data_IF_862531794704
#
_entry.id   IF_862531794704
#
_cell.length_a   1.000
_cell.length_b   1.000
_cell.length_c   1.000
_cell.angle_alpha   90.00
_cell.angle_beta   90.00
_cell.angle_gamma   90.00
#
_symmetry.space_group_name_H-M   'P 1'
#
loop_
_entity.id
_entity.type
_entity.pdbx_description
1 polymer ?
#
# COMPACT_ATOMS: atom_id res chain seq x y z
N UNK A 1 -45.27 35.95 -20.49
CA UNK A 1 -44.81 35.34 -18.99
C UNK A 1 -44.84 33.78 -19.29
N UNK A 2 -44.71 33.09 -20.44
CA UNK A 2 -44.69 31.88 -20.55
C UNK A 2 -43.05 30.94 -20.94
N UNK A 3 -42.14 31.65 -21.34
CA UNK A 3 -40.95 31.56 -21.23
C UNK A 3 -39.97 31.35 -20.65
N UNK A 4 -39.94 31.52 -19.17
CA UNK A 4 -39.19 31.68 -18.11
C UNK A 4 -38.89 30.31 -17.46
N UNK A 5 -40.28 29.27 -17.43
CA UNK A 5 -40.27 28.27 -17.00
C UNK A 5 -39.74 27.12 -17.02
N UNK A 6 -39.23 26.99 -18.56
CA UNK A 6 -38.61 26.18 -19.39
C UNK A 6 -36.96 25.59 -18.63
N UNK A 7 -36.05 27.28 -18.47
CA UNK A 7 -34.79 27.25 -18.60
C UNK A 7 -34.55 26.69 -17.04
N UNK A 8 -35.68 26.57 -15.85
CA UNK A 8 -34.93 26.24 -14.66
C UNK A 8 -35.53 25.15 -14.22
N UNK A 9 -35.63 24.13 -15.25
CA UNK A 9 -36.08 22.45 -15.23
C UNK A 9 -34.84 21.89 -15.81
N UNK A 10 -33.82 22.62 -16.96
CA UNK A 10 -32.36 22.09 -17.37
C UNK A 10 -31.85 22.01 -17.21
N UNK A 11 -31.11 23.16 -15.39
CA UNK A 11 -30.21 23.41 -14.31
C UNK A 11 -30.77 22.86 -13.51
N UNK A 12 -31.86 21.87 -13.01
CA UNK A 12 -31.97 21.11 -12.06
C UNK A 12 -31.64 19.97 -12.39
N UNK A 13 -32.24 19.69 -13.91
CA UNK A 13 -31.11 18.27 -14.19
C UNK A 13 -29.55 17.88 -14.38
N UNK A 14 -29.00 19.28 -14.76
CA UNK A 14 -27.58 19.41 -14.87
C UNK A 14 -26.66 19.03 -13.81
N UNK A 15 -27.22 19.82 -12.54
CA UNK A 15 -27.39 19.41 -11.08
C UNK A 15 -26.94 18.48 -10.53
N UNK A 16 -28.09 17.11 -10.41
CA UNK A 16 -28.41 16.12 -10.42
C UNK A 16 -27.54 15.32 -10.94
N UNK A 17 -27.27 15.04 -12.42
CA UNK A 17 -26.09 14.34 -13.32
C UNK A 17 -24.55 14.90 -12.61
N UNK A 18 -24.23 15.95 -12.17
CA UNK A 18 -22.83 16.24 -11.94
C UNK A 18 -22.80 15.86 -10.59
N UNK A 19 -23.68 15.20 -9.65
CA UNK A 19 -23.69 15.07 -7.90
C UNK A 19 -23.26 13.26 -8.56
N UNK A 20 -24.10 12.86 -9.40
CA UNK A 20 -24.31 11.29 -9.19
C UNK A 20 -22.74 11.09 -10.07
N UNK A 21 -22.62 11.46 -10.81
CA UNK A 21 -20.91 11.28 -11.66
C UNK A 21 -19.97 11.47 -10.51
N UNK A 22 -20.29 12.43 -9.62
CA UNK A 22 -19.43 12.69 -8.29
C UNK A 22 -18.98 11.56 -7.42
N UNK A 23 -20.53 11.29 -6.79
CA UNK A 23 -20.57 9.72 -6.17
C UNK A 23 -20.00 9.07 -6.60
N UNK A 24 -20.21 8.64 -7.76
CA UNK A 24 -19.54 7.02 -8.82
C UNK A 24 -18.35 7.29 -8.70
N UNK A 25 -17.24 8.08 -9.06
CA UNK A 25 -16.05 8.05 -9.48
C UNK A 25 -15.01 8.11 -8.10
N UNK A 26 -15.87 9.15 -6.63
CA UNK A 26 -15.11 8.63 -5.44
C UNK A 26 -15.37 7.06 -5.30
N UNK A 27 -17.02 6.41 -5.27
CA UNK A 27 -17.01 4.75 -5.14
C UNK A 27 -15.99 4.09 -5.61
N UNK A 28 -15.62 4.22 -7.44
CA UNK A 28 -14.69 3.65 -8.32
C UNK A 28 -13.37 3.86 -7.24
N UNK A 29 -12.74 5.52 -7.18
CA UNK A 29 -11.28 5.59 -6.57
C UNK A 29 -11.17 4.74 -5.02
N UNK A 30 -12.25 4.40 -4.50
CA UNK A 30 -12.27 3.78 -3.13
C UNK A 30 -12.37 2.44 -2.89
N UNK A 31 -12.63 1.93 -4.63
CA UNK A 31 -12.91 0.03 -4.72
C UNK A 31 -12.30 -0.30 -4.67
N UNK A 32 -11.85 -2.05 -4.42
CA UNK A 32 -10.77 -3.13 -3.81
C UNK A 32 -10.35 -3.44 -6.21
N UNK A 33 -11.66 -2.83 -6.53
CA UNK A 33 -11.33 -3.34 -8.36
C UNK A 33 -10.18 -2.07 -8.80
N UNK A 34 -8.99 -2.98 -8.97
CA UNK A 34 -7.66 -1.54 -9.49
C UNK A 34 -7.71 -1.02 -10.42
N UNK A 35 -8.44 -1.32 -11.57
CA UNK A 35 -9.03 -0.61 -12.83
C UNK A 35 -10.06 0.40 -12.48
N UNK A 36 -10.98 0.34 -11.34
CA UNK A 36 -11.94 1.16 -11.18
C UNK A 36 -11.31 2.21 -10.23
N UNK A 37 -10.51 1.98 -9.58
CA UNK A 37 -9.50 2.67 -8.34
C UNK A 37 -8.85 3.73 -9.06
N UNK A 38 -8.10 2.96 -10.42
CA UNK A 38 -7.44 3.89 -11.36
C UNK A 38 -8.26 4.99 -12.03
N UNK A 39 -9.07 4.57 -12.69
CA UNK A 39 -10.44 5.79 -13.07
C UNK A 39 -10.96 6.51 -12.28
N UNK A 40 -11.82 6.16 -11.31
CA UNK A 40 -12.02 7.03 -10.43
C UNK A 40 -11.53 7.46 -9.62
N UNK A 41 -10.05 7.49 -8.97
CA UNK A 41 -9.62 8.45 -8.71
C UNK A 41 -8.67 9.42 -9.85
N UNK A 42 -8.40 9.14 -11.37
CA UNK A 42 -7.59 10.01 -12.26
C UNK A 42 -9.35 10.94 -12.58
N UNK A 43 -10.28 10.68 -12.53
CA UNK A 43 -11.49 11.30 -12.57
C UNK A 43 -11.61 12.45 -11.45
N UNK A 44 -11.35 12.40 -10.24
CA UNK A 44 -11.36 13.00 -8.92
C UNK A 44 -10.05 14.33 -9.49
N UNK A 45 -8.97 13.47 -9.82
CA UNK A 45 -8.04 14.25 -10.09
C UNK A 45 -7.90 15.44 -11.27
N UNK A 46 -8.86 15.63 -11.86
CA UNK A 46 -9.04 15.96 -13.53
C UNK A 46 -9.99 16.73 -13.21
N UNK A 47 -10.55 17.01 -12.46
CA UNK A 47 -11.62 17.77 -11.54
C UNK A 47 -11.27 19.08 -11.00
N UNK A 48 -9.93 18.53 -10.39
CA UNK A 48 -9.33 20.16 -9.16
C UNK A 48 -10.33 20.71 -8.57
N UNK A 49 -11.07 20.02 -7.95
CA UNK A 49 -12.44 20.84 -7.00
C UNK A 49 -11.89 20.41 -5.28
N UNK A 50 -10.76 19.42 -5.48
CA UNK A 50 -11.12 18.67 -3.74
C UNK A 50 -10.16 19.76 -3.46
N UNK A 51 -10.01 19.87 -1.59
CA UNK A 51 -8.33 20.02 -1.58
C UNK A 51 -7.66 19.78 -1.12
N UNK A 52 -6.49 20.48 -1.49
CA UNK A 52 -5.04 19.44 -1.32
C UNK A 52 -4.87 18.55 -0.59
N UNK A 53 -5.24 18.51 0.68
CA UNK A 53 -5.33 17.35 1.73
C UNK A 53 -6.11 15.86 1.32
N UNK A 54 -7.39 16.58 0.62
CA UNK A 54 -8.47 15.27 0.37
C UNK A 54 -7.46 15.19 -1.36
N UNK A 55 -6.97 15.74 -2.11
CA UNK A 55 -6.16 15.87 -3.25
C UNK A 55 -4.71 14.77 -3.12
N UNK A 56 -4.33 15.28 -2.20
CA UNK A 56 -3.42 14.13 -1.75
C UNK A 56 -3.47 12.53 -1.60
N UNK A 57 -4.66 12.38 -1.12
CA UNK A 57 -5.13 10.70 -0.32
C UNK A 57 -5.66 10.42 -1.93
N UNK A 58 -6.25 10.96 -2.57
CA UNK A 58 -6.45 10.27 -4.08
C UNK A 58 -5.23 9.97 -4.94
N UNK A 59 -4.07 10.79 -4.85
CA UNK A 59 -3.37 10.37 -5.15
C UNK A 59 -2.78 9.47 -4.97
N UNK A 60 -2.45 8.99 -3.65
CA UNK A 60 -1.81 8.06 -3.08
C UNK A 60 -2.62 6.64 -3.10
N UNK A 61 -4.10 6.77 -3.44
CA UNK A 61 -4.93 6.26 -3.70
C UNK A 61 -4.76 5.11 -5.52
N UNK A 62 -4.22 5.96 -6.02
CA UNK A 62 -4.02 5.76 -8.18
C UNK A 62 -2.99 5.87 -7.67
N UNK A 63 -1.90 5.94 -6.77
CA UNK A 63 0.05 5.25 -6.63
C UNK A 63 -0.46 3.72 -6.63
N UNK A 64 -1.34 3.57 -4.95
CA UNK A 64 -1.45 2.00 -4.33
C UNK A 64 -1.94 1.05 -5.68
N UNK A 65 -2.92 1.74 -6.59
CA UNK A 65 -3.36 1.13 -7.66
C UNK A 65 -2.41 0.56 -8.78
N UNK A 66 -1.59 1.55 -8.94
CA UNK A 66 -0.41 1.52 -10.08
C UNK A 66 0.68 0.57 -9.41
N UNK A 67 1.43 0.60 -8.20
CA UNK A 67 1.96 -0.29 -7.77
C UNK A 67 1.98 -1.60 -7.65
N UNK A 68 0.31 -1.87 -7.12
CA UNK A 68 -0.01 -3.53 -7.65
C UNK A 68 0.01 -3.97 -8.79
N UNK A 69 -0.06 -3.05 -9.80
CA UNK A 69 -0.26 -3.41 -11.15
C UNK A 69 1.50 -3.29 -11.35
N UNK A 70 2.55 -3.23 -10.65
CA UNK A 70 3.90 -3.07 -10.84
C UNK A 70 3.79 -2.51 -12.05
N UNK A 71 3.66 -1.16 -11.64
CA UNK A 71 3.84 -0.32 -12.50
C UNK A 71 4.09 1.00 -11.84
N UNK A 72 5.54 0.84 -11.22
CA UNK A 72 6.35 1.32 -10.06
C UNK A 72 6.76 3.23 -10.38
N UNK A 73 7.02 2.97 -11.47
CA UNK A 73 7.45 4.54 -11.66
C UNK A 73 6.73 5.79 -11.96
N UNK A 74 5.06 5.06 -12.69
CA UNK A 74 3.77 5.75 -12.60
C UNK A 74 3.26 6.27 -11.15
N UNK A 75 3.27 5.05 -9.90
CA UNK A 75 2.63 4.82 -8.77
C UNK A 75 3.89 5.78 -7.81
N UNK A 76 5.15 5.97 -8.41
CA UNK A 76 6.14 7.14 -7.61
C UNK A 76 5.58 8.30 -8.00
N UNK A 77 5.30 8.50 -9.29
CA UNK A 77 5.36 10.14 -9.08
C UNK A 77 3.83 10.32 -8.60
N UNK A 78 2.63 9.36 -8.79
CA UNK A 78 1.92 9.96 -7.56
C UNK A 78 1.83 10.19 -6.54
N UNK A 79 2.60 9.14 -5.82
CA UNK A 79 3.46 9.48 -4.29
C UNK A 79 4.09 10.87 -3.91
N UNK A 80 4.69 11.34 -4.80
CA UNK A 80 5.42 12.70 -4.73
C UNK A 80 4.62 13.41 -4.93
N UNK A 81 4.00 13.36 -5.55
CA UNK A 81 2.30 14.58 -5.41
C UNK A 81 1.75 14.16 -4.06
N UNK A 82 1.27 13.08 -3.92
CA UNK A 82 0.95 12.77 -2.67
C UNK A 82 1.39 13.49 -1.29
N UNK A 83 2.73 13.33 -1.17
CA UNK A 83 3.88 13.66 -0.18
C UNK A 83 4.22 14.64 0.04
N UNK A 84 4.40 15.34 -1.11
CA UNK A 84 4.27 17.15 -1.55
C UNK A 84 2.98 18.02 -1.01
N UNK A 85 2.20 17.64 -1.05
CA UNK A 85 0.70 17.88 -0.84
C UNK A 85 0.51 17.68 1.11
N UNK A 86 0.53 16.51 1.66
CA UNK A 86 0.73 15.89 2.95
C UNK A 86 2.39 15.27 3.39
N UNK A 87 3.19 16.14 3.60
CA UNK A 87 4.24 16.00 3.94
C UNK A 87 4.34 14.82 5.40
N UNK A 88 3.38 14.60 6.00
CA UNK A 88 3.51 13.51 7.09
C UNK A 88 2.30 12.39 6.68
N UNK A 89 2.08 12.12 5.55
CA UNK A 89 1.50 11.07 5.08
C UNK A 89 1.77 9.79 4.89
N UNK A 90 2.07 9.28 6.41
CA UNK A 90 2.69 7.93 7.15
C UNK A 90 2.35 6.70 6.03
N UNK A 91 1.59 6.32 5.32
CA UNK A 91 0.44 5.69 4.56
C UNK A 91 1.27 5.69 3.24
N UNK A 92 1.06 7.00 3.40
CA UNK A 92 1.85 7.24 1.51
C UNK A 92 3.53 6.97 1.49
N UNK A 93 4.21 7.44 2.09
CA UNK A 93 5.54 7.39 2.58
C UNK A 93 5.95 5.88 2.62
N UNK A 94 5.29 5.25 3.32
CA UNK A 94 5.48 3.40 3.53
C UNK A 94 5.00 3.11 1.97
N UNK A 95 3.78 3.09 1.82
CA UNK A 95 3.85 2.89 0.37
C UNK A 95 4.50 2.87 -0.81
N UNK A 96 4.95 4.41 -1.07
CA UNK A 96 6.30 4.88 -1.68
C UNK A 96 7.43 3.97 -1.63
N UNK A 97 7.80 3.89 -0.24
CA UNK A 97 9.45 3.03 0.03
C UNK A 97 9.43 1.77 -0.15
N UNK A 98 7.82 0.81 -0.18
CA UNK A 98 7.25 -0.29 -0.64
C UNK A 98 7.33 -0.27 -2.30
N UNK A 99 6.82 0.77 -2.78
CA UNK A 99 6.71 0.35 -4.70
C UNK A 99 8.55 0.43 -4.85
N UNK A 100 9.61 1.50 -4.26
CA UNK A 100 11.20 1.51 -4.66
C UNK A 100 11.76 0.35 -4.27
N UNK A 101 11.60 -0.53 -3.46
CA UNK A 101 12.03 -1.84 -2.51
C UNK A 101 11.44 -2.90 -4.00
N UNK A 102 10.27 -2.63 -4.10
CA UNK A 102 9.77 -3.66 -5.52
C UNK A 102 9.97 -3.22 -6.65
N UNK A 103 10.43 -2.20 -6.91
CA UNK A 103 11.36 -1.77 -8.38
C UNK A 103 12.65 -2.13 -8.29
N UNK A 104 13.09 -2.79 -7.25
CA UNK A 104 14.42 -2.88 -7.33
C UNK A 104 15.64 -1.40 -6.81
N UNK A 105 15.13 -0.60 -6.09
CA UNK A 105 15.63 0.61 -6.09
C UNK A 105 15.55 0.89 -4.47
N UNK A 106 15.76 -0.18 -3.54
CA UNK A 106 15.47 -0.05 -1.78
C UNK A 106 16.14 1.07 -1.32
N UNK A 107 16.94 1.19 -1.57
CA UNK A 107 18.19 2.46 -0.67
C UNK A 107 17.09 3.49 -1.14
N UNK A 108 16.47 3.92 -2.64
CA UNK A 108 15.52 4.94 -2.38
C UNK A 108 14.36 5.28 -1.44
N UNK A 109 13.88 4.26 -1.09
CA UNK A 109 12.49 4.06 -0.01
C UNK A 109 12.90 3.88 1.44
N UNK A 110 14.49 3.90 1.68
CA UNK A 110 14.69 3.87 3.23
C UNK A 110 14.36 4.88 4.27
N UNK A 111 14.86 6.17 3.51
CA UNK A 111 14.21 7.95 4.07
C UNK A 111 13.16 7.70 4.05
N UNK A 112 12.07 7.17 3.03
CA UNK A 112 10.92 7.28 3.47
C UNK A 112 9.58 6.34 4.51
N UNK A 113 10.79 5.12 4.28
CA UNK A 113 10.12 4.36 5.54
C UNK A 113 10.22 4.31 6.51
N UNK A 114 11.74 5.33 6.51
CA UNK A 114 11.88 5.62 8.40
C UNK A 114 11.19 6.57 8.75
N UNK A 115 10.78 7.93 7.62
CA UNK A 115 9.63 9.17 7.65
C UNK A 115 8.75 8.21 8.96
N UNK A 116 7.89 6.93 7.94
CA UNK A 116 6.97 6.82 8.25
C UNK A 116 7.06 5.91 9.66
N UNK A 117 8.11 5.62 10.03
CA UNK A 117 7.69 4.90 11.13
C UNK A 117 7.88 5.99 12.52
N UNK A 118 8.82 7.04 12.07
CA UNK A 118 8.86 8.53 12.52
C UNK A 118 7.41 8.89 13.11
N UNK A 119 6.26 8.24 12.10
CA UNK A 119 4.88 8.87 12.63
C UNK A 119 4.15 8.31 13.20
N UNK A 120 4.16 6.50 12.61
CA UNK A 120 4.14 5.69 13.33
C UNK A 120 4.89 4.42 13.40
N UNK A 121 5.47 4.32 14.73
CA UNK A 121 6.46 4.03 15.23
C UNK A 121 5.91 2.13 15.58
N UNK A 122 5.01 1.91 15.57
CA UNK A 122 4.08 0.43 15.75
C UNK A 122 3.73 0.04 14.58
N UNK A 123 3.65 0.83 13.20
CA UNK A 123 3.31 0.37 12.36
C UNK A 123 4.12 -0.93 11.61
N UNK A 124 3.22 -1.96 11.07
CA UNK A 124 3.97 -3.38 11.06
C UNK A 124 3.75 -3.44 9.70
N UNK A 125 3.12 -3.10 8.91
CA UNK A 125 3.92 -3.21 7.56
C UNK A 125 4.82 -2.17 7.14
N UNK A 126 5.21 -0.95 7.84
CA UNK A 126 6.06 0.01 7.80
C UNK A 126 7.61 -0.74 8.23
N UNK A 127 7.49 -1.61 9.06
CA UNK A 127 8.27 -2.43 9.95
C UNK A 127 8.80 -3.65 9.25
N UNK A 128 7.84 -4.47 8.25
CA UNK A 128 8.11 -5.67 7.25
C UNK A 128 8.49 -4.50 6.24
N UNK A 129 8.43 -3.39 5.55
CA UNK A 129 8.91 -2.72 4.20
C UNK A 129 10.19 -2.45 4.69
N UNK A 130 10.80 -1.82 5.97
CA UNK A 130 11.72 -1.63 6.48
C UNK A 130 12.92 -2.54 6.80
N UNK A 131 12.17 -3.99 7.06
CA UNK A 131 13.02 -5.04 7.13
C UNK A 131 13.38 -6.14 5.59
N UNK A 132 12.34 -5.28 4.75
CA UNK A 132 12.79 -6.25 3.23
C UNK A 132 13.77 -5.03 2.88
N UNK A 133 13.53 -4.03 3.18
CA UNK A 133 14.51 -2.79 2.59
C UNK A 133 16.32 -3.14 3.32
N UNK A 134 15.67 -3.65 4.35
CA UNK A 134 17.45 -3.32 5.35
C UNK A 134 17.86 -4.82 4.58
N UNK A 135 17.34 -5.82 4.83
CA UNK A 135 17.62 -6.84 3.66
C UNK A 135 18.29 -7.21 2.52
N UNK A 136 17.56 -6.51 1.69
CA UNK A 136 18.73 -6.18 0.36
C UNK A 136 19.89 -4.96 0.26
N UNK A 137 19.76 -4.02 1.39
CA UNK A 137 20.83 -2.95 1.78
C UNK A 137 21.87 -4.12 2.34
N UNK A 138 21.77 -5.56 3.00
CA UNK A 138 22.81 -6.24 3.20
C UNK A 138 22.66 -5.91 5.33
N UNK A 139 21.67 -5.95 5.69
CA UNK A 139 21.77 -5.60 7.58
C UNK A 139 20.50 -6.51 7.56
N UNK A 140 21.27 -7.82 7.51
CA UNK A 140 20.17 -9.18 7.74
C UNK A 140 19.70 -8.64 9.35
N UNK A 141 20.77 -8.18 10.40
CA UNK A 141 20.34 -8.04 12.00
C UNK A 141 19.12 -7.09 11.93
N UNK A 142 19.50 -5.98 11.32
CA UNK A 142 17.90 -5.16 11.19
C UNK A 142 17.12 -5.52 10.27
N UNK A 143 16.68 -6.18 9.54
CA UNK A 143 15.59 -7.32 8.77
C UNK A 143 15.13 -8.14 9.73
N UNK A 144 15.77 -8.62 10.54
CA UNK A 144 14.78 -9.80 11.32
C UNK A 144 14.36 -9.03 12.14
N UNK A 145 15.14 -8.30 13.00
CA UNK A 145 14.10 -7.40 14.13
C UNK A 145 13.26 -6.72 13.95
N UNK A 146 13.41 -6.05 12.43
CA UNK A 146 12.25 -5.59 12.08
C UNK A 146 11.24 -6.74 11.70
N UNK A 147 11.80 -7.70 11.15
CA UNK A 147 10.37 -8.98 10.68
C UNK A 147 9.63 -9.42 12.49
N UNK A 148 10.42 -9.19 12.96
CA UNK A 148 10.09 -9.86 14.85
C UNK A 148 8.94 -8.70 15.16
N UNK A 149 9.60 -7.59 15.17
CA UNK A 149 8.60 -6.34 15.71
C UNK A 149 7.34 -6.52 14.77
N UNK A 150 7.03 -6.19 13.23
CA UNK A 150 6.40 -6.76 12.42
C UNK A 150 5.32 -7.59 12.62
N UNK A 151 5.69 -8.91 13.23
CA UNK A 151 4.88 -9.68 13.80
C UNK A 151 4.13 -9.55 15.26
N UNK A 152 4.74 -9.17 15.78
CA UNK A 152 4.32 -8.94 17.26
C UNK A 152 3.55 -7.72 16.94
N UNK A 153 3.38 -6.86 16.51
CA UNK A 153 2.34 -5.52 16.22
C UNK A 153 1.52 -6.29 15.28
N UNK A 154 1.40 -6.63 14.61
CA UNK A 154 0.71 -7.29 13.35
C UNK A 154 0.05 -8.39 13.21
N UNK A 155 0.21 -9.35 14.37
CA UNK A 155 -0.44 -10.43 15.43
C UNK A 155 -0.52 -11.45 14.43
N UNK A 156 -1.43 -12.25 14.39
CA UNK A 156 -1.50 -13.76 13.92
C UNK A 156 -1.58 -13.13 12.23
N UNK A 157 -2.39 -12.50 11.79
CA UNK A 157 -2.34 -11.95 10.15
C UNK A 157 -1.14 -12.16 9.65
N UNK A 158 -0.02 -11.52 10.69
CA UNK A 158 1.50 -10.91 9.97
C UNK A 158 1.89 -12.24 10.20
N UNK A 159 2.23 -13.28 11.03
CA UNK A 159 2.59 -14.36 11.59
C UNK A 159 1.97 -15.31 10.38
N UNK A 160 1.16 -15.39 10.39
CA UNK A 160 0.13 -16.55 9.09
C UNK A 160 1.39 -15.90 7.64
N UNK A 161 1.33 -14.40 7.41
CA UNK A 161 1.79 -14.40 6.11
C UNK A 161 3.29 -14.89 5.77
N UNK A 162 3.59 -14.68 6.77
CA UNK A 162 5.47 -15.28 6.49
C UNK A 162 5.12 -16.56 7.36
N UNK A 163 4.56 -17.25 7.47
CA UNK A 163 4.59 -18.85 7.82
C UNK A 163 4.31 -19.59 6.21
N UNK A 164 3.40 -18.72 5.72
CA UNK A 164 3.04 -19.05 4.14
C UNK A 164 4.31 -19.10 2.98
N UNK A 165 4.84 -17.94 3.39
CA UNK A 165 5.71 -17.18 2.41
C UNK A 165 7.22 -18.16 2.48
N UNK A 166 7.38 -18.28 3.17
CA UNK A 166 8.55 -19.23 4.00
C UNK A 166 8.26 -20.48 3.92
N UNK A 167 7.21 -21.37 4.23
CA UNK A 167 7.06 -22.35 3.32
C UNK A 167 6.75 -23.09 1.52
N UNK A 168 6.48 -21.58 1.33
CA UNK A 168 6.63 -21.63 -0.42
C UNK A 168 8.42 -21.69 -0.85
N UNK A 169 8.91 -20.99 0.16
CA UNK A 169 10.30 -20.87 -0.08
C UNK A 169 11.20 -22.24 0.74
N UNK A 170 10.11 -23.01 0.91
CA UNK A 170 10.66 -24.15 1.64
C UNK A 170 11.92 -24.27 2.70
N UNK A 171 11.77 -23.24 3.58
CA UNK A 171 12.22 -22.52 5.05
C UNK A 171 11.51 -23.35 6.20
N UNK A 172 10.41 -22.90 6.02
CA UNK A 172 9.83 -23.35 7.02
C UNK A 172 8.58 -24.61 6.77
N UNK A 173 8.68 -25.69 7.69
CA UNK A 173 7.46 -26.79 7.51
C UNK A 173 6.57 -27.25 8.92
N UNK A 174 6.10 -26.14 9.55
CA UNK A 174 5.29 -26.71 10.95
C UNK A 174 3.93 -25.37 10.02
N UNK A 175 3.14 -25.59 11.07
CA UNK A 175 1.81 -25.18 10.80
C UNK A 175 1.67 -23.88 10.02
N UNK A 176 0.70 -23.52 9.54
CA UNK A 176 0.04 -21.88 9.23
C UNK A 176 -0.98 -21.80 10.34
N UNK A 177 -0.90 -21.28 11.17
CA UNK A 177 -1.84 -21.40 12.22
C UNK A 177 -2.02 -19.69 12.59
N UNK A 178 -0.69 -18.85 12.62
CA UNK A 178 -0.88 -17.53 12.70
C UNK A 178 -0.50 -17.55 14.09
N UNK A 179 0.61 -18.66 15.32
CA UNK A 179 0.86 -18.67 16.12
C UNK A 179 2.03 -18.44 15.94
N UNK A 180 3.31 -17.63 16.59
CA UNK A 180 4.71 -17.61 16.70
C UNK A 180 5.01 -18.24 17.12
N UNK A 181 6.19 -18.96 16.38
CA UNK A 181 7.18 -20.26 16.95
C UNK A 181 8.45 -20.28 16.80
N UNK A 182 9.45 -21.00 17.27
CA UNK A 182 10.55 -20.33 17.02
C UNK A 182 11.03 -21.15 15.70
N UNK A 183 10.76 -22.34 15.35
CA UNK A 183 10.78 -22.48 14.17
C UNK A 183 10.75 -21.43 13.12
N UNK A 184 9.64 -20.85 13.43
CA UNK A 184 9.55 -19.37 12.13
C UNK A 184 10.36 -18.13 12.46
N UNK A 185 10.37 -18.43 13.93
CA UNK A 185 11.97 -16.97 13.53
C UNK A 185 13.56 -17.89 13.29
N UNK A 186 13.71 -19.24 13.19
CA UNK A 186 14.57 -19.62 12.65
C UNK A 186 14.51 -19.53 11.44
N UNK A 187 13.10 -20.17 10.95
CA UNK A 187 13.06 -19.87 9.26
C UNK A 187 13.52 -18.44 8.57
N UNK A 188 13.17 -17.56 9.28
CA UNK A 188 13.26 -16.42 8.90
C UNK A 188 15.02 -16.00 9.12
N UNK A 189 15.42 -16.44 9.88
CA UNK A 189 17.34 -16.37 10.44
C UNK A 189 17.57 -16.76 9.29
N UNK A 190 17.18 -17.82 8.39
CA UNK A 190 18.14 -18.59 7.01
C UNK A 190 17.07 -17.67 5.78
N UNK A 191 16.20 -17.33 5.69
CA UNK A 191 16.02 -16.16 4.60
C UNK A 191 16.28 -14.50 4.61
N UNK A 192 16.80 -13.92 5.81
CA UNK A 192 17.33 -12.63 5.69
C UNK A 192 18.60 -13.13 5.58
N UNK A 193 19.71 -13.90 5.40
CA UNK A 193 21.14 -14.16 4.98
C UNK A 193 20.98 -13.97 3.23
N UNK A 194 19.78 -14.63 2.89
CA UNK A 194 19.58 -14.53 1.18
C UNK A 194 18.86 -13.16 1.22
N UNK A 195 19.57 -12.59 0.17
CA UNK A 195 19.04 -10.64 -0.47
C UNK A 195 18.25 -11.01 -1.20
N UNK A 196 17.97 -12.27 -1.60
CA UNK A 196 17.23 -12.86 -3.01
C UNK A 196 15.99 -13.47 -2.41
N UNK A 197 16.06 -13.82 -0.93
CA UNK A 197 14.96 -14.27 -0.15
C UNK A 197 13.68 -13.50 0.39
N UNK A 198 12.27 -13.92 -0.17
CA UNK A 198 11.01 -12.79 -0.15
C UNK A 198 10.20 -13.63 0.96
N UNK A 199 10.35 -13.56 2.16
CA UNK A 199 9.50 -14.07 3.16
C UNK A 199 7.89 -14.04 3.02
N UNK A 200 7.13 -13.24 2.28
CA UNK A 200 6.30 -13.31 1.83
C UNK A 200 5.94 -14.07 0.64
N UNK A 201 4.32 -14.24 0.56
CA UNK A 201 4.22 -15.44 -0.44
C UNK A 201 3.64 -14.43 -2.08
N UNK A 202 4.36 -15.75 -3.03
CA UNK A 202 3.74 -15.02 -4.15
C UNK A 202 2.39 -14.88 -4.86
N UNK A 203 1.86 -15.85 -3.83
CA UNK A 203 0.27 -16.35 -4.56
C UNK A 203 -0.79 -15.68 -4.04
N UNK A 204 -2.09 -15.68 -4.30
CA UNK A 204 -3.26 -15.50 -3.76
C UNK A 204 -3.94 -16.33 -2.87
N UNK A 205 -3.29 -17.85 -2.86
CA UNK A 205 -3.92 -18.98 -2.14
C UNK A 205 -3.30 -18.21 -0.75
N UNK A 206 -2.66 -17.81 -0.16
CA UNK A 206 -1.96 -17.41 1.40
C UNK A 206 -2.60 -16.18 1.50
N UNK A 207 -3.04 -15.25 0.42
CA UNK A 207 -3.92 -14.53 0.90
C UNK A 207 -5.29 -13.88 1.50
N UNK A 208 -6.21 -15.12 0.66
CA UNK A 208 -7.33 -15.33 0.73
C UNK A 208 -7.57 -15.76 2.24
N UNK A 209 -6.61 -16.64 3.06
CA UNK A 209 -6.57 -17.25 4.64
C UNK A 209 -6.53 -16.38 5.00
N UNK A 210 -6.09 -14.98 4.96
CA UNK A 210 -5.58 -13.52 5.76
C UNK A 210 -6.78 -12.42 5.38
N UNK A 211 -7.53 -12.74 4.02
CA UNK A 211 -8.53 -11.46 3.69
C UNK A 211 -9.83 -11.32 4.77
#
# INVERSE_FOLDING_TARGET
MRRLIEIAAALALLAGLSASVRADAAADCFSEDIERRISGCTALIERRDQSAAELSFVYAMRALAYSLKGRYETAIRDYDVAIAMKPDFAVALNNRAWAYFRWGRAAQGLPDVEKSLQLSPTSPHALDTRAHIRQALGDPVGALADYDQAMWYGGARMIKLYQCGLTEARLYDGEIDGTWRQELSDALKKCVRDRACDPLPADEHCRAATS
#
